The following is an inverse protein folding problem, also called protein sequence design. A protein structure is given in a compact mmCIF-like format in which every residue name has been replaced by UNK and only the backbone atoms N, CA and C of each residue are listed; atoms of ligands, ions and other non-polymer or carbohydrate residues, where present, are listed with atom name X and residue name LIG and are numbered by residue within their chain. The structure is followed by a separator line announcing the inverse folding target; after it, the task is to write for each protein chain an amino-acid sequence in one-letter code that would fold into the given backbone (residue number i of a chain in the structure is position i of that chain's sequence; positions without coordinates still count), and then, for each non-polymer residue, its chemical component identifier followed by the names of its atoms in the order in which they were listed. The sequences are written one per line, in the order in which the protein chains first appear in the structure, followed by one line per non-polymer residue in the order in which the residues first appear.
data_IF_953661769694
#
_entry.id   IF_953661769694
#
_cell.length_a   1.000
_cell.length_b   1.000
_cell.length_c   1.000
_cell.angle_alpha   90.00
_cell.angle_beta   90.00
_cell.angle_gamma   90.00
#
_symmetry.space_group_name_H-M   'P 1'
#
loop_
_entity.id
_entity.type
_entity.pdbx_description
1 polymer ?
#
# COMPACT_ATOMS: atom_id res chain seq x y z
N UNK A 1 -12.60 -15.50 10.36
CA UNK A 1 -11.39 -16.01 9.29
C UNK A 1 -10.92 -14.59 8.57
N UNK A 2 -9.70 -14.59 8.88
CA UNK A 2 -9.49 -13.10 8.00
C UNK A 2 -9.19 -13.78 6.85
N UNK A 3 -9.76 -12.44 5.62
CA UNK A 3 -10.09 -13.49 4.36
C UNK A 3 -8.20 -12.68 3.95
N UNK A 4 -8.33 -13.67 3.09
CA UNK A 4 -6.68 -13.51 2.62
C UNK A 4 -7.12 -12.49 1.07
N UNK A 5 -6.44 -11.72 1.14
CA UNK A 5 -6.82 -10.13 0.22
C UNK A 5 -5.23 -9.53 0.05
N UNK A 6 -5.35 -8.51 -1.06
CA UNK A 6 -4.72 -7.75 -1.57
C UNK A 6 -3.55 -6.56 -0.32
N UNK A 7 -4.52 -6.38 0.86
CA UNK A 7 -3.35 -6.01 1.61
C UNK A 7 -2.79 -6.85 2.60
N UNK A 8 -3.48 -7.69 3.12
CA UNK A 8 -2.80 -9.26 3.87
C UNK A 8 -1.36 -9.22 3.17
N UNK A 9 -1.79 -9.61 1.86
CA UNK A 9 -0.33 -10.11 0.98
C UNK A 9 0.60 -9.19 1.10
N UNK A 10 0.45 -7.58 1.08
CA UNK A 10 1.27 -6.91 1.35
C UNK A 10 2.03 -6.98 2.93
N UNK A 11 1.01 -7.17 3.72
CA UNK A 11 1.64 -7.23 5.21
C UNK A 11 2.30 -8.13 5.45
N UNK A 12 2.11 -9.38 5.01
CA UNK A 12 2.75 -10.60 4.89
C UNK A 12 4.15 -10.70 4.71
N UNK A 13 4.13 -10.27 2.90
CA UNK A 13 5.24 -9.96 2.45
C UNK A 13 6.42 -8.76 3.28
N UNK A 14 5.58 -7.71 3.83
CA UNK A 14 6.89 -6.97 4.75
C UNK A 14 6.64 -7.24 6.03
N UNK A 15 6.35 -8.04 7.03
CA UNK A 15 6.95 -8.98 7.58
C UNK A 15 7.68 -10.17 7.35
N UNK A 16 8.16 -10.62 6.24
CA UNK A 16 8.51 -11.87 5.63
C UNK A 16 10.09 -10.80 5.54
N UNK A 17 9.90 -9.95 4.62
CA UNK A 17 11.11 -9.00 3.63
C UNK A 17 11.01 -7.82 3.70
N UNK A 18 11.41 -7.26 4.80
CA UNK A 18 11.17 -5.76 5.11
C UNK A 18 11.71 -4.91 4.68
N UNK A 19 13.16 -5.05 4.66
CA UNK A 19 13.97 -4.46 3.50
C UNK A 19 13.95 -4.67 2.36
N UNK A 20 14.11 -5.39 1.97
CA UNK A 20 13.64 -5.91 0.18
C UNK A 20 12.80 -5.21 -0.25
N UNK A 21 13.65 -4.49 -1.55
CA UNK A 21 12.70 -3.59 -2.59
C UNK A 21 11.89 -3.93 -2.74
N UNK A 22 10.10 -3.54 -2.51
CA UNK A 22 8.94 -3.75 -3.23
C UNK A 22 8.41 -2.75 -4.17
N UNK A 23 9.35 -1.67 -4.72
CA UNK A 23 9.23 -0.68 -5.87
C UNK A 23 10.66 -0.19 -5.70
N UNK A 24 10.79 0.00 -7.29
CA UNK A 24 12.02 0.23 -7.96
C UNK A 24 11.55 1.45 -8.97
N UNK A 25 12.18 2.97 -9.06
CA UNK A 25 11.58 3.62 -10.32
C UNK A 25 13.26 4.53 -10.56
N UNK A 26 14.08 4.01 -11.43
CA UNK A 26 15.50 4.71 -11.45
C UNK A 26 15.77 4.62 -10.40
N UNK A 27 16.61 5.57 -9.58
CA UNK A 27 17.25 5.57 -8.29
C UNK A 27 15.98 5.41 -6.77
N UNK A 28 14.99 5.17 -7.13
CA UNK A 28 13.91 5.57 -6.27
C UNK A 28 13.99 4.25 -6.07
N UNK A 29 13.98 3.44 -4.44
CA UNK A 29 14.25 2.42 -3.77
C UNK A 29 12.87 2.25 -2.87
N UNK A 30 12.24 1.72 -2.99
CA UNK A 30 11.10 1.47 -1.82
C UNK A 30 10.95 0.30 -1.06
N UNK A 31 11.11 -0.02 -0.19
CA UNK A 31 11.12 -1.32 0.59
C UNK A 31 9.64 -1.52 0.79
N UNK A 32 9.49 -2.96 1.28
CA UNK A 32 8.63 -3.46 1.68
C UNK A 32 7.86 -3.15 3.09
N UNK A 33 8.38 -3.06 3.90
CA UNK A 33 8.27 -2.05 5.27
C UNK A 33 7.74 -0.53 4.57
N UNK A 34 8.51 0.17 4.06
CA UNK A 34 8.50 1.50 3.69
C UNK A 34 7.20 1.91 2.92
N UNK A 35 6.88 0.69 1.95
CA UNK A 35 5.46 0.25 1.28
C UNK A 35 4.29 0.52 2.16
N UNK A 36 4.36 -0.53 2.95
CA UNK A 36 3.22 -1.18 3.83
C UNK A 36 2.95 0.27 4.83
N UNK A 37 4.02 0.82 5.84
CA UNK A 37 3.63 2.27 5.89
C UNK A 37 3.06 3.32 5.30
N UNK A 38 3.62 3.32 4.52
CA UNK A 38 2.75 4.62 3.42
C UNK A 38 1.64 4.37 3.02
N UNK A 39 0.37 2.85 2.24
CA UNK A 39 -0.30 2.44 2.59
C UNK A 39 -0.99 2.17 3.53
N UNK A 40 -0.38 2.45 4.81
CA UNK A 40 -1.18 2.59 5.77
C UNK A 40 -1.56 3.63 6.78
N UNK A 41 -0.86 5.01 6.06
CA UNK A 41 -1.38 6.26 6.47
C UNK A 41 -2.01 6.80 5.35
N UNK A 42 -2.22 6.31 4.36
CA UNK A 42 -3.33 6.10 2.99
C UNK A 42 -4.75 6.08 3.52
N UNK A 43 -4.69 4.33 3.71
CA UNK A 43 -6.05 3.88 4.49
C UNK A 43 -6.37 4.75 5.39
N UNK A 44 -5.80 4.89 6.56
CA UNK A 44 -5.91 5.84 7.41
C UNK A 44 -6.60 7.49 7.10
N UNK A 45 -6.12 7.96 6.54
CA UNK A 45 -6.48 8.85 5.69
C UNK A 45 -7.79 9.26 5.04
N UNK A 46 -8.25 7.96 4.03
CA UNK A 46 -9.83 7.46 3.51
C UNK A 46 -10.49 7.62 5.09
N UNK A 47 -10.06 6.60 5.99
CA UNK A 47 -11.21 6.14 6.81
C UNK A 47 -11.30 7.39 7.67
N UNK A 48 -10.58 8.52 7.78
CA UNK A 48 -10.60 9.80 8.51
C UNK A 48 -11.46 10.49 8.04
N UNK A 49 -11.83 10.14 6.27
CA UNK A 49 -12.61 11.08 5.86
C UNK A 49 -13.93 10.53 5.16
N UNK A 50 -14.37 9.13 6.26
CA UNK A 50 -15.47 8.18 5.99
C UNK A 50 -15.87 7.34 5.18
N UNK A 51 -14.77 6.92 4.84
CA UNK A 51 -14.74 6.10 3.21
C UNK A 51 -14.81 4.56 4.21
N UNK A 52 -15.53 3.56 3.77
CA UNK A 52 -16.04 2.44 4.15
C UNK A 52 -15.74 1.16 3.39
N UNK A 53 -16.44 0.41 3.74
CA UNK A 53 -16.87 -1.16 2.86
C UNK A 53 -17.71 -0.52 1.95
N UNK A 54 -17.49 -0.84 0.33
CA UNK A 54 -18.84 -0.64 -0.27
C UNK A 54 -18.39 0.17 -1.05
N UNK A 55 -17.75 2.05 -0.26
CA UNK A 55 -17.58 2.96 -1.00
C UNK A 55 -16.09 2.92 -2.35
N UNK A 56 -16.47 3.98 -3.51
CA UNK A 56 -15.61 3.81 -4.39
C UNK A 56 -15.20 4.77 -4.45
N UNK A 57 -13.32 4.56 -4.81
CA UNK A 57 -12.55 5.59 -4.55
C UNK A 57 -12.19 5.57 -6.01
N UNK A 58 -12.07 6.67 -6.73
CA UNK A 58 -10.62 7.19 -8.14
C UNK A 58 -9.80 6.83 -8.04
N UNK A 59 -8.92 6.12 -8.77
CA UNK A 59 -7.31 6.57 -8.60
C UNK A 59 -7.21 6.63 -10.26
N UNK A 60 -6.44 8.29 -10.02
CA UNK A 60 -5.98 8.51 -11.34
C UNK A 60 -4.74 9.45 -11.05
N UNK A 61 -3.84 8.78 -11.56
CA UNK A 61 -2.62 9.13 -11.42
C UNK A 61 -1.51 8.32 -12.84
N UNK A 62 0.08 8.31 -13.19
CA UNK A 62 0.37 8.16 -14.09
C UNK A 62 0.98 7.12 -13.33
N UNK A 63 1.85 6.66 -13.89
CA UNK A 63 3.31 4.97 -13.60
C UNK A 63 4.19 5.59 -12.83
N UNK A 64 3.26 6.22 -11.32
CA UNK A 64 4.45 6.53 -10.87
C UNK A 64 4.46 5.80 -9.26
N UNK A 65 5.25 5.77 -8.17
CA UNK A 65 5.51 5.16 -7.06
C UNK A 65 4.54 5.20 -5.93
N UNK A 66 3.96 5.74 -6.29
CA UNK A 66 2.54 6.40 -5.06
C UNK A 66 1.55 5.60 -5.93
N UNK A 67 1.10 5.11 -7.28
CA UNK A 67 0.12 4.51 -7.90
C UNK A 67 -0.48 3.47 -6.88
N UNK A 68 0.97 2.33 -6.92
CA UNK A 68 0.32 0.89 -5.69
C UNK A 68 0.24 1.51 -4.44
N UNK A 69 0.57 2.92 -3.69
CA UNK A 69 0.33 3.19 -2.25
C UNK A 69 -1.26 3.76 -1.92
#
# INVERSE_FOLDING_TARGET
MATFNLSSMLRESALANPDKPALILDDLRMSYRELDEAVSLVAAGLRARGIGRGDRVGVMLPNVPQFPI
#
